data_IF_717953473462
#
_entry.id   IF_717953473462
#
_cell.length_a   1.000
_cell.length_b   1.000
_cell.length_c   1.000
_cell.angle_alpha   90.00
_cell.angle_beta   90.00
_cell.angle_gamma   90.00
#
_symmetry.space_group_name_H-M   'P 1'
#
loop_
_entity.id
_entity.type
_entity.pdbx_description
1 polymer ?
#
# COMPACT_ATOMS: atom_id res chain seq x y z
N UNK A 1 -4.80 1.97 -50.57
CA UNK A 1 -5.79 1.11 -49.32
C UNK A 1 -4.90 1.62 -47.75
N UNK A 2 -5.22 3.13 -47.53
CA UNK A 2 -4.71 3.52 -46.89
C UNK A 2 -4.98 3.40 -45.52
N UNK A 3 -4.70 2.62 -44.29
CA UNK A 3 -5.73 2.21 -43.56
C UNK A 3 -5.90 3.36 -42.64
N UNK A 4 -7.32 4.00 -42.41
CA UNK A 4 -7.76 5.36 -41.86
C UNK A 4 -7.25 4.93 -40.21
N UNK A 5 -6.60 5.86 -39.36
CA UNK A 5 -6.98 5.11 -38.34
C UNK A 5 -7.61 5.24 -37.22
N UNK A 6 -8.33 4.37 -36.60
CA UNK A 6 -9.69 4.07 -35.75
C UNK A 6 -9.73 5.40 -35.25
N UNK A 7 -11.20 5.81 -35.04
CA UNK A 7 -11.51 6.81 -34.13
C UNK A 7 -11.69 6.79 -32.85
N UNK A 8 -10.56 7.56 -31.78
CA UNK A 8 -11.00 7.35 -30.38
C UNK A 8 -12.27 6.90 -29.78
N UNK A 9 -12.46 5.30 -28.42
CA UNK A 9 -13.42 5.22 -28.51
C UNK A 9 -14.17 6.66 -27.18
N UNK A 10 -15.74 6.36 -27.55
CA UNK A 10 -16.36 7.26 -26.42
C UNK A 10 -15.54 7.38 -25.36
N UNK A 11 -16.77 7.73 -24.37
CA UNK A 11 -16.28 7.84 -22.90
C UNK A 11 -16.75 6.67 -21.44
N UNK A 12 -17.89 6.33 -22.24
CA UNK A 12 -18.41 4.95 -21.84
C UNK A 12 -17.64 3.51 -22.23
N UNK A 13 -17.27 3.61 -23.38
CA UNK A 13 -16.16 2.54 -23.91
C UNK A 13 -14.79 2.42 -23.24
N UNK A 14 -14.06 3.82 -22.80
CA UNK A 14 -13.18 3.81 -22.44
C UNK A 14 -13.46 3.43 -21.33
N UNK A 15 -14.55 3.72 -20.22
CA UNK A 15 -14.33 3.29 -18.73
C UNK A 15 -14.28 1.72 -18.83
N UNK A 16 -15.25 1.20 -19.65
CA UNK A 16 -15.52 -0.40 -19.91
C UNK A 16 -14.33 -0.94 -20.27
N UNK A 17 -13.15 -0.61 -20.73
CA UNK A 17 -12.15 -0.76 -21.19
C UNK A 17 -11.10 -1.40 -20.43
N UNK A 18 -11.00 -0.13 -19.21
CA UNK A 18 -10.63 0.38 -17.99
C UNK A 18 -10.90 -0.99 -16.94
N UNK A 19 -12.32 -1.07 -16.91
CA UNK A 19 -12.79 -2.04 -16.32
C UNK A 19 -12.33 -4.01 -17.02
N UNK A 20 -12.59 -4.06 -17.92
CA UNK A 20 -12.06 -5.15 -18.83
C UNK A 20 -10.79 -5.60 -18.31
N UNK A 21 -9.90 -4.47 -18.35
CA UNK A 21 -8.37 -4.80 -18.06
C UNK A 21 -8.29 -5.08 -16.64
N UNK A 22 -8.57 -4.40 -15.75
CA UNK A 22 -8.52 -4.61 -14.21
C UNK A 22 -8.86 -5.86 -14.50
N UNK A 23 -10.19 -6.17 -14.67
CA UNK A 23 -10.28 -7.57 -14.36
C UNK A 23 -9.93 -8.58 -14.97
N UNK A 24 -9.02 -8.70 -16.03
CA UNK A 24 -7.83 -9.37 -16.35
C UNK A 24 -6.45 -9.56 -15.43
N UNK A 25 -6.34 -8.42 -14.82
CA UNK A 25 -4.92 -7.93 -14.20
C UNK A 25 -5.10 -8.89 -13.08
N UNK A 26 -6.37 -9.15 -12.61
CA UNK A 26 -7.02 -9.26 -11.40
C UNK A 26 -6.86 -11.22 -11.17
N UNK A 27 -7.45 -11.33 -12.30
CA UNK A 27 -7.64 -13.21 -12.59
C UNK A 27 -6.07 -13.50 -12.77
N UNK A 28 -5.14 -12.95 -13.65
CA UNK A 28 -3.74 -13.44 -13.71
C UNK A 28 -3.20 -12.96 -12.52
N UNK A 29 -2.93 -12.11 -11.61
CA UNK A 29 -2.54 -12.02 -10.07
C UNK A 29 -3.23 -13.11 -9.18
N UNK A 30 -4.22 -13.40 -9.12
CA UNK A 30 -5.01 -14.30 -8.34
C UNK A 30 -4.00 -15.82 -9.03
N UNK A 31 -4.12 -16.21 -10.10
CA UNK A 31 -3.57 -17.64 -10.44
C UNK A 31 -2.36 -17.54 -10.21
N UNK A 32 -1.60 -16.41 -10.80
CA UNK A 32 0.12 -16.16 -10.45
C UNK A 32 0.31 -16.69 -8.86
N UNK A 33 -0.33 -16.30 -7.90
CA UNK A 33 -0.48 -16.28 -6.31
C UNK A 33 -1.46 -17.54 -6.14
N UNK A 34 -1.43 -18.45 -6.93
CA UNK A 34 -2.17 -20.24 -6.53
C UNK A 34 -3.63 -20.16 -5.58
N UNK A 35 -4.03 -18.94 -5.53
CA UNK A 35 -5.39 -18.28 -4.80
C UNK A 35 -6.68 -18.08 -5.87
N UNK A 36 -7.77 -18.08 -5.21
CA UNK A 36 -8.86 -17.39 -5.59
C UNK A 36 -9.16 -16.39 -4.72
N UNK A 37 -9.68 -15.14 -5.15
CA UNK A 37 -9.81 -13.93 -4.77
C UNK A 37 -10.88 -13.59 -5.44
N UNK A 38 -12.06 -13.28 -3.76
CA UNK A 38 -13.28 -12.68 -4.34
C UNK A 38 -13.92 -12.00 -3.10
N UNK A 39 -15.24 -11.42 -3.28
CA UNK A 39 -16.19 -10.56 -2.26
C UNK A 39 -16.58 -12.20 -1.36
N UNK A 40 -16.62 -11.52 0.08
CA UNK A 40 -17.44 -12.49 1.17
C UNK A 40 -18.37 -12.43 1.43
N UNK A 41 -19.69 -13.23 1.83
CA UNK A 41 -20.62 -12.67 2.90
C UNK A 41 -21.36 -13.95 3.75
N UNK A 42 -20.81 -15.45 3.64
CA UNK A 42 -20.97 -16.17 4.58
C UNK A 42 -20.58 -15.78 5.80
N UNK A 43 -21.42 -15.89 6.62
CA UNK A 43 -21.12 -16.33 8.15
C UNK A 43 -19.22 -16.48 8.80
N UNK A 44 -19.58 -17.82 8.30
CA UNK A 44 -17.95 -18.55 8.42
C UNK A 44 -16.83 -17.62 7.49
N UNK A 45 -16.77 -17.29 6.48
CA UNK A 45 -15.80 -16.55 6.28
C UNK A 45 -15.62 -15.58 6.72
N UNK A 46 -16.69 -14.78 7.31
CA UNK A 46 -15.98 -13.26 8.10
C UNK A 46 -15.65 -14.00 9.29
N UNK A 47 -15.96 -14.65 9.96
CA UNK A 47 -15.30 -15.34 11.57
C UNK A 47 -13.98 -15.47 10.91
N UNK A 48 -13.68 -16.29 10.05
CA UNK A 48 -12.40 -16.60 9.87
C UNK A 48 -11.09 -15.80 9.45
N UNK A 49 -12.10 -14.66 8.99
CA UNK A 49 -11.73 -13.31 8.53
C UNK A 49 -11.35 -12.50 9.72
N UNK A 50 -11.99 -12.48 10.92
CA UNK A 50 -11.57 -12.00 12.13
C UNK A 50 -10.21 -12.83 12.50
N UNK A 51 -10.61 -14.25 12.91
CA UNK A 51 -9.47 -14.85 13.23
C UNK A 51 -7.86 -14.53 12.46
N UNK A 52 -7.94 -14.06 10.88
CA UNK A 52 -6.82 -14.62 10.40
C UNK A 52 -6.26 -12.85 10.67
N UNK A 53 -6.95 -11.67 11.03
CA UNK A 53 -6.37 -10.42 11.49
C UNK A 53 -5.63 -10.49 13.11
N UNK A 54 -6.80 -11.18 13.58
CA UNK A 54 -6.40 -11.05 15.14
C UNK A 54 -4.84 -12.13 14.95
N UNK A 55 -4.34 -13.45 14.60
CA UNK A 55 -3.30 -14.07 14.32
C UNK A 55 -2.12 -13.03 13.48
N UNK A 56 -2.22 -11.85 12.81
CA UNK A 56 -1.34 -11.37 12.13
C UNK A 56 -1.05 -10.19 13.04
N UNK A 57 -2.23 -9.68 13.65
CA UNK A 57 -1.81 -8.24 14.79
C UNK A 57 -1.82 -8.37 16.28
N UNK A 58 -2.78 -9.68 16.70
CA UNK A 58 -2.74 -9.59 18.03
C UNK A 58 -2.33 -11.28 18.04
N UNK A 59 -1.78 -11.64 18.92
CA UNK A 59 -1.80 -13.27 20.03
C UNK A 59 -2.62 -12.55 21.45
N UNK A 60 -2.45 -12.07 21.93
CA UNK A 60 -3.37 -11.87 23.20
C UNK A 60 -4.48 -10.70 23.36
N UNK A 61 -5.79 -11.11 23.16
CA UNK A 61 -6.73 -10.36 24.75
C UNK A 61 -7.59 -8.94 24.46
N UNK A 62 -7.19 -8.00 23.87
CA UNK A 62 -8.15 -7.03 23.58
C UNK A 62 -8.77 -6.81 22.85
N UNK A 63 -9.50 -5.91 22.07
CA UNK A 63 -10.22 -5.33 21.02
C UNK A 63 -10.01 -5.49 19.91
N UNK A 64 -10.63 -6.76 19.09
CA UNK A 64 -10.21 -7.16 17.73
C UNK A 64 -10.42 -6.35 16.57
N UNK A 65 -9.41 -6.43 15.72
CA UNK A 65 -9.29 -5.51 14.42
C UNK A 65 -10.34 -5.23 13.86
N UNK A 66 -11.49 -5.85 13.82
CA UNK A 66 -12.74 -6.02 13.03
C UNK A 66 -13.69 -7.01 13.97
N UNK A 67 -14.90 -7.15 13.89
CA UNK A 67 -15.80 -7.90 14.34
C UNK A 67 -16.76 -8.51 13.31
N UNK A 68 -17.20 -9.53 13.39
CA UNK A 68 -18.45 -10.46 12.30
C UNK A 68 -19.24 -9.23 12.30
N UNK A 69 -19.95 -8.73 13.12
CA UNK A 69 -20.94 -8.01 13.01
C UNK A 69 -20.68 -6.79 11.99
N UNK A 70 -19.47 -6.25 12.28
CA UNK A 70 -19.07 -5.02 11.74
C UNK A 70 -18.78 -5.34 10.13
N UNK A 71 -18.05 -6.76 10.34
CA UNK A 71 -17.37 -7.21 8.39
C UNK A 71 -18.60 -7.50 7.78
N UNK A 72 -19.88 -7.56 8.55
CA UNK A 72 -21.48 -8.21 7.89
C UNK A 72 -22.41 -6.91 7.57
N UNK A 73 -22.31 -5.79 8.45
CA UNK A 73 -22.52 -4.61 8.11
C UNK A 73 -22.14 -3.88 7.41
N UNK A 74 -20.51 -4.45 6.89
CA UNK A 74 -20.08 -3.54 5.66
C UNK A 74 -19.96 -3.86 4.14
N UNK A 75 -20.31 -5.64 4.13
CA UNK A 75 -20.92 -6.23 3.25
C UNK A 75 -22.21 -5.61 2.69
N UNK A 76 -23.46 -5.80 3.70
CA UNK A 76 -24.49 -5.66 3.39
C UNK A 76 -25.05 -3.91 3.31
N UNK A 77 -23.70 -2.89 3.26
CA UNK A 77 -24.12 -1.99 2.92
C UNK A 77 -22.88 -2.07 2.03
N UNK A 78 -22.83 -2.22 0.95
CA UNK A 78 -21.91 -2.43 -0.27
C UNK A 78 -20.39 -2.10 -0.05
N UNK A 79 -20.20 -2.32 0.99
CA UNK A 79 -18.35 -1.71 1.01
C UNK A 79 -17.72 -3.12 0.58
N UNK A 80 -16.42 -2.85 0.63
CA UNK A 80 -15.69 -3.62 0.13
C UNK A 80 -15.07 -4.95 1.29
N UNK A 81 -15.51 -5.94 1.13
CA UNK A 81 -15.34 -7.66 2.16
C UNK A 81 -14.81 -8.36 1.10
N UNK A 82 -13.49 -8.31 1.19
CA UNK A 82 -13.23 -9.85 0.72
C UNK A 82 -12.01 -10.51 1.08
N UNK A 83 -12.03 -12.12 0.38
CA UNK A 83 -10.66 -13.07 0.89
C UNK A 83 -10.36 -13.18 -0.31
N UNK A 84 -8.80 -13.87 -0.19
CA UNK A 84 -8.22 -14.99 -0.92
C UNK A 84 -8.07 -16.41 -0.56
N UNK A 85 -8.52 -17.52 -0.74
CA UNK A 85 -8.69 -18.76 -0.84
C UNK A 85 -7.39 -19.12 -1.24
N UNK A 86 -6.86 -20.12 -0.76
CA UNK A 86 -5.97 -21.08 -1.01
C UNK A 86 -6.49 -22.49 -2.65
N UNK A 87 -5.40 -22.09 -3.26
CA UNK A 87 -6.05 -22.47 -5.19
C UNK A 87 -6.20 -23.82 -4.43
N UNK A 88 -5.36 -24.80 -3.86
CA UNK A 88 -5.15 -26.48 -3.80
C UNK A 88 -6.08 -27.08 -3.05
N UNK A 89 -6.52 -26.31 -1.63
CA UNK A 89 -7.30 -26.70 -0.74
C UNK A 89 -8.84 -26.56 -0.88
N UNK A 90 -9.25 -25.13 -1.51
CA UNK A 90 -10.38 -24.03 -2.11
C UNK A 90 -10.65 -23.60 -1.09
N UNK A 91 -10.96 -24.34 -0.32
CA UNK A 91 -11.53 -23.78 1.51
C UNK A 91 -10.64 -22.84 2.60
N UNK A 92 -9.37 -23.05 2.18
CA UNK A 92 -8.13 -22.48 3.34
C UNK A 92 -8.10 -20.54 3.29
N UNK A 93 -8.81 -19.65 3.97
CA UNK A 93 -8.54 -18.57 4.16
C UNK A 93 -7.19 -18.11 4.22
N UNK A 94 -6.72 -17.33 2.77
CA UNK A 94 -5.15 -17.09 3.43
C UNK A 94 -4.86 -15.66 3.28
N UNK A 95 -5.80 -14.90 3.15
CA UNK A 95 -5.93 -13.62 3.12
C UNK A 95 -7.14 -12.71 3.33
N UNK A 96 -6.93 -11.43 3.60
CA UNK A 96 -8.57 -10.58 3.56
C UNK A 96 -8.18 -9.38 3.06
N UNK A 97 -9.12 -8.59 2.91
CA UNK A 97 -8.78 -7.08 2.63
C UNK A 97 -10.36 -6.62 2.77
N UNK A 98 -10.42 -5.11 3.41
CA UNK A 98 -11.83 -4.47 3.93
C UNK A 98 -11.05 -3.18 3.32
N UNK A 99 -12.33 -2.62 2.69
CA UNK A 99 -12.60 -1.07 2.73
C UNK A 99 -13.85 -0.27 2.42
N UNK A 100 -14.07 0.54 2.92
CA UNK A 100 -15.42 1.52 2.67
C UNK A 100 -15.38 2.84 1.99
N UNK A 101 -16.09 3.03 0.88
CA UNK A 101 -16.51 3.70 0.41
C UNK A 101 -16.44 5.31 1.22
N UNK A 102 -16.04 6.55 0.68
CA UNK A 102 -15.57 7.99 1.40
C UNK A 102 -16.81 8.74 0.46
N UNK A 103 -17.00 10.17 1.17
CA UNK A 103 -17.28 11.03 0.10
C UNK A 103 -16.51 11.57 -0.60
N UNK A 104 -17.10 11.99 -1.87
CA UNK A 104 -18.45 11.85 -2.29
C UNK A 104 -18.88 10.26 -2.53
N UNK A 105 -20.18 10.13 -2.38
CA UNK A 105 -20.61 8.63 -2.44
C UNK A 105 -20.18 8.18 -4.16
N UNK A 106 -19.38 7.18 -3.75
CA UNK A 106 -19.01 6.13 -5.13
C UNK A 106 -17.77 6.56 -5.80
N UNK A 107 -17.29 8.33 -5.20
CA UNK A 107 -15.88 8.29 -6.17
C UNK A 107 -14.12 8.13 -5.20
N UNK A 108 -14.29 7.44 -4.12
CA UNK A 108 -13.11 7.04 -3.39
C UNK A 108 -13.25 6.10 -2.30
N UNK A 109 -12.60 4.60 -2.53
CA UNK A 109 -12.61 3.80 -1.82
C UNK A 109 -11.70 4.15 -0.64
N UNK A 110 -11.94 3.93 1.18
CA UNK A 110 -10.70 3.69 1.83
C UNK A 110 -10.33 2.14 1.97
N UNK A 111 -8.96 1.70 1.37
CA UNK A 111 -8.78 0.26 1.99
C UNK A 111 -8.02 0.60 3.11
N UNK A 112 -8.92 -0.06 3.82
CA UNK A 112 -9.22 -0.29 6.00
C UNK A 112 -7.40 -0.89 6.28
N UNK A 113 -8.39 -3.15 6.47
CA UNK A 113 -7.06 -3.67 6.52
C UNK A 113 -6.85 -4.63 5.39
N UNK A 114 -5.99 -5.15 5.19
CA UNK A 114 -5.35 -6.18 4.26
C UNK A 114 -4.07 -7.17 5.16
N UNK A 115 -4.56 -8.37 5.22
CA UNK A 115 -3.69 -9.21 5.82
C UNK A 115 -3.37 -10.50 5.10
N UNK A 116 -2.56 -11.15 5.29
CA UNK A 116 -2.08 -12.72 4.28
C UNK A 116 -1.54 -13.03 5.71
N UNK A 117 -2.08 -14.22 5.32
CA UNK A 117 -1.18 -15.47 6.50
C UNK A 117 0.05 -15.82 6.29
N UNK A 118 1.19 -16.00 7.53
CA UNK A 118 2.46 -15.81 7.70
C UNK A 118 3.25 -16.45 6.55
N UNK A 119 2.33 -17.95 6.73
CA UNK A 119 2.84 -18.91 6.00
C UNK A 119 2.73 -19.08 4.40
N UNK A 120 2.51 -18.15 3.83
CA UNK A 120 2.36 -17.76 2.48
C UNK A 120 3.12 -16.88 1.70
N UNK A 121 4.01 -16.18 2.92
CA UNK A 121 4.71 -15.47 2.47
C UNK A 121 5.84 -15.45 1.06
N UNK A 122 5.57 -14.55 0.05
CA UNK A 122 6.13 -15.18 -1.16
C UNK A 122 5.16 -15.33 -2.29
N UNK A 123 4.13 -15.97 -2.09
CA UNK A 123 2.91 -15.73 -3.27
C UNK A 123 2.53 -14.74 -3.45
N UNK A 124 3.04 -13.45 -3.50
CA UNK A 124 1.99 -12.77 -3.35
C UNK A 124 0.46 -12.20 -3.33
N UNK A 125 0.01 -12.89 -2.49
CA UNK A 125 -1.16 -13.01 -2.12
C UNK A 125 -1.78 -11.52 -1.95
N UNK A 126 -1.10 -10.74 -1.03
CA UNK A 126 -1.54 -9.75 -1.19
C UNK A 126 -1.78 -8.48 -2.30
N UNK A 127 -0.90 -8.94 -3.16
CA UNK A 127 -1.18 -8.51 -4.32
C UNK A 127 -2.23 -8.38 -5.33
N UNK A 128 -2.67 -9.80 -5.03
CA UNK A 128 -3.95 -10.10 -5.97
C UNK A 128 -4.72 -9.27 -5.13
N UNK A 129 -5.13 -9.47 -3.73
CA UNK A 129 -6.02 -8.90 -2.94
C UNK A 129 -5.93 -7.14 -3.30
N UNK A 130 -5.08 -6.52 -3.99
CA UNK A 130 -5.26 -5.28 -3.85
C UNK A 130 -5.55 -5.18 -6.14
N UNK A 131 -4.68 -5.59 -6.60
CA UNK A 131 -5.12 -6.09 -8.24
C UNK A 131 -6.98 -6.39 -7.94
N UNK A 132 -7.53 -7.03 -7.14
CA UNK A 132 -8.89 -7.78 -6.97
C UNK A 132 -10.19 -6.49 -6.87
N UNK A 133 -8.77 -5.64 -5.31
CA UNK A 133 -9.91 -4.28 -4.88
C UNK A 133 -9.81 -3.16 -5.74
N UNK A 134 -9.31 -2.86 -7.09
CA UNK A 134 -8.45 -2.40 -7.76
C UNK A 134 -10.04 -2.29 -8.62
N UNK A 135 -10.09 -3.48 -9.02
CA UNK A 135 -11.08 -4.31 -10.39
C UNK A 135 -12.51 -4.05 -9.62
N UNK A 136 -12.60 -4.44 -8.70
CA UNK A 136 -14.45 -4.43 -7.72
C UNK A 136 -14.55 -3.15 -7.73
N UNK A 137 -13.38 -2.15 -7.32
CA UNK A 137 -13.71 -0.58 -7.02
C UNK A 137 -14.08 0.63 -8.45
N UNK A 138 -13.85 -0.52 -9.22
CA UNK A 138 -13.49 0.46 -10.93
C UNK A 138 -15.53 0.10 -11.53
N UNK A 139 -15.09 -0.91 -10.89
CA UNK A 139 -16.70 -1.62 -11.20
C UNK A 139 -17.83 -0.82 -10.85
N UNK A 140 -17.65 -0.27 -9.83
CA UNK A 140 -18.48 0.33 -9.06
C UNK A 140 -18.15 2.06 -9.37
N UNK A 141 -17.74 2.41 -9.91
CA UNK A 141 -17.36 3.66 -10.19
C UNK A 141 -16.33 4.62 -9.52
N UNK A 142 -15.50 4.01 -8.49
CA UNK A 142 -14.35 4.45 -7.76
C UNK A 142 -13.27 4.77 -9.04
N UNK A 143 -13.03 5.65 -8.85
CA UNK A 143 -11.53 6.11 -9.47
C UNK A 143 -10.07 6.21 -8.83
N UNK A 144 -10.16 5.85 -7.24
CA UNK A 144 -9.17 6.55 -6.01
C UNK A 144 -9.66 4.71 -4.99
N UNK A 145 -8.59 4.29 -4.51
CA UNK A 145 -8.66 3.96 -3.40
C UNK A 145 -7.68 4.97 -2.16
N UNK A 146 -7.63 4.82 -1.12
CA UNK A 146 -6.76 5.31 -0.47
C UNK A 146 -6.13 4.10 0.78
N UNK A 147 -5.24 4.62 1.20
CA UNK A 147 -5.00 3.72 3.06
C UNK A 147 -3.74 4.13 3.53
N UNK A 148 -3.29 3.76 4.35
CA UNK A 148 -1.89 4.58 5.16
C UNK A 148 -1.00 3.22 5.62
N UNK A 149 0.20 3.75 5.27
CA UNK A 149 0.81 2.63 6.30
C UNK A 149 2.54 3.32 7.00
N UNK A 150 2.47 2.40 7.14
CA UNK A 150 4.06 2.80 8.10
C UNK A 150 5.20 3.18 7.09
N UNK A 151 6.18 4.42 7.11
CA UNK A 151 6.46 4.95 6.30
C UNK A 151 7.82 4.77 6.38
N UNK A 152 8.40 3.93 7.84
CA UNK A 152 9.41 3.20 8.14
C UNK A 152 9.39 1.78 7.54
N UNK A 153 8.34 1.15 7.30
CA UNK A 153 8.16 -0.39 6.86
C UNK A 153 8.85 -0.60 5.77
N UNK A 154 10.22 -1.05 5.21
CA UNK A 154 10.86 -1.02 3.95
C UNK A 154 9.52 -2.08 3.08
N UNK A 155 9.40 -2.82 3.77
CA UNK A 155 8.55 -3.93 2.94
C UNK A 155 7.05 -3.55 2.34
N UNK A 156 6.71 -2.55 3.11
CA UNK A 156 5.16 -1.47 2.84
C UNK A 156 5.47 -0.81 2.06
N UNK A 157 6.64 0.09 2.09
CA UNK A 157 6.87 1.00 1.02
C UNK A 157 7.49 0.53 -0.07
N UNK A 158 8.55 -0.38 -0.09
CA UNK A 158 8.23 -0.85 -1.52
C UNK A 158 6.95 -1.55 -2.39
N UNK A 159 6.16 -2.39 -1.60
CA UNK A 159 5.04 -2.68 -1.90
C UNK A 159 4.16 -1.91 -1.90
N UNK A 160 3.41 -0.70 -1.50
CA UNK A 160 3.01 0.73 -1.91
C UNK A 160 3.51 1.27 -3.14
N UNK A 161 4.59 1.81 -3.16
CA UNK A 161 4.78 2.77 -3.68
C UNK A 161 5.79 2.05 -5.39
N UNK A 162 6.62 1.08 -5.08
CA UNK A 162 6.97 0.36 -6.30
C UNK A 162 5.64 -0.73 -7.10
N UNK A 163 5.25 -1.39 -6.07
CA UNK A 163 4.80 -2.61 -6.51
C UNK A 163 3.51 -2.40 -6.85
N UNK A 164 2.49 -1.24 -6.31
CA UNK A 164 1.38 -0.78 -6.65
C UNK A 164 1.02 0.32 -7.58
N UNK A 165 2.65 1.06 -7.72
CA UNK A 165 2.29 2.57 -7.95
C UNK A 165 1.56 3.65 -7.40
N UNK A 166 1.47 2.78 -6.01
CA UNK A 166 0.52 4.12 -5.18
C UNK A 166 1.36 5.71 -5.19
N UNK A 167 0.79 6.38 -5.23
CA UNK A 167 1.34 8.12 -4.81
C UNK A 167 1.09 8.43 -3.45
N UNK A 168 2.27 8.38 -2.74
CA UNK A 168 2.12 9.12 -1.65
C UNK A 168 1.78 10.48 -1.41
N UNK A 169 0.78 10.75 -1.06
CA UNK A 169 0.04 11.78 -0.78
C UNK A 169 0.34 12.97 0.18
N UNK A 170 0.46 12.63 1.69
CA UNK A 170 0.69 12.87 2.68
C UNK A 170 1.61 12.50 3.82
N UNK A 171 2.01 12.86 4.65
CA UNK A 171 2.60 12.47 5.74
C UNK A 171 1.90 12.82 6.84
N UNK A 172 1.45 11.58 7.69
CA UNK A 172 0.26 12.01 9.14
C UNK A 172 1.07 11.60 10.30
N UNK A 173 1.73 12.44 10.92
CA UNK A 173 2.39 12.21 12.36
C UNK A 173 1.47 11.75 13.82
N UNK A 174 1.50 10.80 14.18
CA UNK A 174 0.98 10.11 15.42
C UNK A 174 -0.81 9.67 14.48
N UNK A 175 -1.01 9.34 13.33
CA UNK A 175 -2.00 9.37 13.29
C UNK A 175 -3.13 8.48 13.71
N UNK A 176 -2.87 7.38 14.17
CA UNK A 176 -3.66 6.66 15.32
C UNK A 176 -3.54 6.78 16.82
N UNK A 177 -2.89 7.37 17.28
CA UNK A 177 -2.50 7.31 18.42
C UNK A 177 -1.65 6.17 19.06
N UNK A 178 -1.61 6.15 20.06
CA UNK A 178 -0.99 5.14 20.98
C UNK A 178 -1.51 3.67 20.16
N UNK A 179 -0.70 3.00 19.72
CA UNK A 179 -1.31 1.13 19.22
C UNK A 179 -0.77 -0.07 19.91
N UNK A 180 -1.87 -0.45 20.89
CA UNK A 180 -1.16 -1.77 22.03
C UNK A 180 -1.62 -2.45 20.81
N UNK A 181 -0.42 -3.10 19.71
CA UNK A 181 -0.48 -4.24 18.50
C UNK A 181 0.59 -4.88 18.63
N UNK A 182 1.59 -5.60 18.30
CA UNK A 182 2.47 -6.64 17.99
C UNK A 182 3.59 -5.72 17.22
N UNK A 183 3.10 -4.90 16.27
CA UNK A 183 3.65 -4.49 15.16
C UNK A 183 4.44 -3.16 15.64
N UNK A 184 3.91 -2.53 15.91
CA UNK A 184 3.49 -0.92 16.11
C UNK A 184 4.74 -0.35 17.70
N UNK A 185 4.24 -1.24 18.36
CA UNK A 185 4.71 -1.48 19.93
C UNK A 185 4.31 -0.28 20.66
N UNK A 186 5.82 0.33 21.39
CA UNK A 186 5.04 1.89 22.15
C UNK A 186 5.31 3.02 21.18
N UNK A 187 5.93 2.60 19.94
CA UNK A 187 6.30 4.31 18.80
C UNK A 187 5.24 4.77 18.65
N UNK A 188 5.48 6.11 18.15
CA UNK A 188 4.53 6.78 17.31
C UNK A 188 3.81 6.32 15.91
N UNK A 189 2.47 6.49 15.55
CA UNK A 189 1.89 5.77 14.64
C UNK A 189 1.54 6.75 13.37
N UNK A 190 3.12 7.52 13.19
CA UNK A 190 3.19 8.16 12.04
C UNK A 190 3.03 7.08 10.95
N UNK A 191 2.25 7.77 9.62
CA UNK A 191 1.18 7.21 8.46
C UNK A 191 1.47 7.92 7.70
N UNK A 192 2.33 7.24 6.22
CA UNK A 192 1.66 7.98 4.75
C UNK A 192 0.59 7.16 4.29
N UNK A 193 -0.12 9.35 4.06
CA UNK A 193 -1.29 8.05 3.35
C UNK A 193 -1.08 8.11 1.56
N UNK A 194 -1.33 7.07 1.00
CA UNK A 194 -1.58 6.42 -0.24
C UNK A 194 -2.66 6.57 -0.72
N UNK A 195 -2.81 7.73 -1.95
CA UNK A 195 -3.47 7.52 -2.99
C UNK A 195 -3.35 6.36 -4.54
N UNK A 196 -4.30 5.72 -4.81
CA UNK A 196 -4.06 4.89 -5.80
C UNK A 196 -5.24 5.27 -7.07
N UNK A 197 -4.56 5.93 -7.99
CA UNK A 197 -5.57 6.64 -8.83
C UNK A 197 -5.66 4.83 -10.08
N UNK A 198 -7.18 4.64 -10.11
CA UNK A 198 -6.78 3.11 -10.37
C UNK A 198 -7.02 3.10 -12.03
N UNK A 199 -7.09 4.73 -12.78
CA UNK A 199 -7.17 4.57 -14.33
C UNK A 199 -5.74 4.73 -14.60
N UNK A 200 -4.82 5.25 -13.73
CA UNK A 200 -3.46 5.75 -14.29
C UNK A 200 -2.76 4.59 -14.98
N UNK A 201 -2.08 4.97 -15.90
CA UNK A 201 -1.19 4.24 -16.64
C UNK A 201 -0.53 3.31 -15.87
N UNK A 202 0.25 3.70 -15.42
CA UNK A 202 1.67 3.59 -14.25
C UNK A 202 0.82 2.53 -13.30
N UNK A 203 -0.25 2.67 -12.81
CA UNK A 203 -1.22 1.72 -11.70
C UNK A 203 -1.50 0.39 -12.89
N UNK A 204 -1.90 0.39 -13.63
CA UNK A 204 -2.39 -0.69 -14.68
C UNK A 204 -1.01 -1.31 -14.81
N UNK A 205 -0.36 -0.81 -15.35
CA UNK A 205 1.36 -1.47 -15.90
C UNK A 205 1.97 -2.01 -14.35
N UNK A 206 1.58 -1.59 -13.53
CA UNK A 206 2.00 -2.16 -12.34
C UNK A 206 0.92 -3.65 -11.50
N UNK A 207 -0.30 -3.52 -12.28
CA UNK A 207 -0.86 -4.45 -11.72
C UNK A 207 -1.28 -5.39 -12.55
N UNK A 208 -0.50 -5.12 -13.56
CA UNK A 208 0.24 -6.43 -15.19
C UNK A 208 1.56 -7.25 -14.71
N UNK A 209 2.16 -6.58 -13.32
CA UNK A 209 3.36 -7.19 -13.05
C UNK A 209 4.09 -6.56 -13.48
N UNK A 210 4.50 -5.10 -14.03
CA UNK A 210 5.42 -4.42 -14.46
C UNK A 210 5.59 -3.23 -13.02
N UNK A 211 5.99 -3.13 -12.19
CA UNK A 211 6.25 -2.54 -11.26
C UNK A 211 7.08 -1.56 -11.37
N UNK A 212 6.98 -0.15 -10.44
CA UNK A 212 8.03 0.95 -10.59
C UNK A 212 9.35 0.42 -9.85
N UNK A 213 10.25 0.43 -10.50
CA UNK A 213 11.85 0.23 -10.42
C UNK A 213 12.41 1.76 -9.94
N UNK A 214 13.48 1.41 -9.17
CA UNK A 214 14.14 2.76 -8.05
C UNK A 214 15.47 2.46 -8.11
N UNK A 215 16.38 2.68 -8.32
CA UNK A 215 18.06 2.18 -7.84
C UNK A 215 18.61 3.63 -7.49
N UNK A 216 18.72 3.06 -5.99
CA UNK A 216 18.92 4.56 -5.18
C UNK A 216 19.98 4.50 -4.84
N UNK A 217 21.18 3.73 -5.76
CA UNK A 217 22.41 3.69 -6.20
C UNK A 217 22.98 4.76 -7.50
N UNK A 218 21.82 4.10 -8.54
CA UNK A 218 22.20 5.07 -10.07
C UNK A 218 21.58 6.33 -10.12
N UNK A 219 20.57 6.42 -8.97
CA UNK A 219 19.81 7.80 -8.73
C UNK A 219 21.18 8.93 -8.25
N UNK A 220 21.82 8.44 -7.37
CA UNK A 220 22.79 9.09 -6.52
C UNK A 220 23.97 9.54 -7.57
N UNK A 221 24.68 8.49 -8.54
CA UNK A 221 25.71 8.27 -9.60
C UNK A 221 25.07 9.59 -10.46
N UNK A 222 23.58 9.72 -10.62
CA UNK A 222 23.35 10.89 -11.63
C UNK A 222 22.68 12.10 -11.14
N UNK A 223 23.41 12.16 -9.64
CA UNK A 223 23.31 13.72 -8.65
C UNK A 223 21.91 13.55 -7.94
N UNK A 224 21.40 12.64 -7.59
CA UNK A 224 19.77 12.57 -6.53
C UNK A 224 21.00 13.07 -5.30
N UNK A 225 20.48 14.12 -4.36
CA UNK A 225 20.89 14.59 -2.98
C UNK A 225 20.51 13.37 -1.73
N UNK A 226 21.65 13.39 -0.66
CA UNK A 226 20.84 12.55 0.11
C UNK A 226 20.78 13.40 1.20
N UNK A 227 19.44 13.10 1.53
CA UNK A 227 18.66 13.97 2.72
C UNK A 227 18.74 13.51 3.96
N UNK A 228 18.60 12.23 3.85
CA UNK A 228 18.38 10.72 5.20
C UNK A 228 18.89 9.95 5.18
N UNK A 229 20.31 9.77 5.53
CA UNK A 229 21.06 8.17 5.33
C UNK A 229 21.13 7.82 6.88
N UNK A 230 21.66 6.41 7.29
CA UNK A 230 22.16 5.77 8.32
C UNK A 230 23.52 6.15 8.21
N UNK A 231 24.22 6.15 9.50
CA UNK A 231 25.66 6.71 10.02
C UNK A 231 25.97 4.97 9.94
N UNK A 232 27.28 4.95 10.47
CA UNK A 232 27.86 3.91 10.36
C UNK A 232 27.27 2.66 11.88
N UNK A 233 27.05 3.63 12.96
CA UNK A 233 26.04 2.88 14.04
C UNK A 233 24.69 2.63 13.84
N UNK A 234 24.02 2.95 12.47
CA UNK A 234 23.04 2.53 12.03
C UNK A 234 22.06 4.06 12.59
N UNK A 235 22.08 4.88 13.27
CA UNK A 235 21.36 5.38 13.26
C UNK A 235 20.72 7.05 12.43
N UNK A 236 20.13 7.68 12.15
CA UNK A 236 19.52 8.63 11.32
C UNK A 236 20.29 9.55 11.14
N UNK A 237 20.84 10.16 10.23
CA UNK A 237 21.88 11.29 10.01
C UNK A 237 20.98 12.17 9.01
N UNK A 238 20.23 13.49 8.72
CA UNK A 238 19.62 14.20 8.60
C UNK A 238 20.92 15.58 7.88
N UNK A 239 20.82 15.71 5.96
CA UNK A 239 21.57 16.14 5.55
C UNK A 239 20.91 17.72 4.77
N UNK A 240 21.65 18.35 5.13
CA UNK A 240 20.76 19.51 4.49
C UNK A 240 21.15 20.07 3.24
N UNK A 241 20.83 19.78 1.75
CA UNK A 241 21.19 19.19 0.73
C UNK A 241 20.49 20.08 -0.15
N UNK A 242 20.77 20.62 -0.83
CA UNK A 242 19.81 21.95 -2.26
C UNK A 242 19.88 20.19 -3.65
N UNK A 243 19.01 20.28 -4.56
CA UNK A 243 18.52 19.80 -5.87
C UNK A 243 17.06 19.48 -6.43
N UNK A 244 17.05 18.98 -7.40
CA UNK A 244 15.77 18.52 -7.85
C UNK A 244 15.04 17.11 -7.25
N UNK A 245 16.20 16.60 -6.62
CA UNK A 245 16.15 14.82 -6.54
C UNK A 245 16.75 14.53 -5.27
N UNK A 246 16.03 13.84 -4.67
CA UNK A 246 16.73 13.36 -3.31
C UNK A 246 16.50 12.18 -2.57
N UNK A 247 17.31 11.87 -1.97
CA UNK A 247 16.99 9.85 -1.39
C UNK A 247 16.99 10.20 0.43
N UNK A 248 15.98 9.47 0.62
CA UNK A 248 15.31 9.22 2.12
C UNK A 248 15.56 8.13 2.42
N UNK A 249 16.77 7.74 3.62
CA UNK A 249 16.67 6.42 4.19
C UNK A 249 15.55 6.00 5.17
N UNK A 250 15.31 4.79 5.14
CA UNK A 250 14.60 4.38 6.54
C UNK A 250 15.51 2.78 7.02
N UNK A 251 14.97 2.78 8.28
CA UNK A 251 15.92 1.60 8.87
C UNK A 251 15.94 0.46 8.23
N UNK A 252 16.48 -0.49 8.34
CA UNK A 252 16.85 -1.53 7.25
C UNK A 252 15.79 -2.82 8.07
N UNK A 253 15.01 -2.25 9.53
CA UNK A 253 13.92 -3.23 10.25
C UNK A 253 13.72 -2.66 11.35
N UNK A 254 12.27 -1.74 11.15
CA UNK A 254 12.23 -0.69 12.01
C UNK A 254 11.33 -1.65 13.16
N UNK A 255 10.78 -3.09 12.75
CA UNK A 255 10.28 -3.81 13.93
C UNK A 255 10.89 -4.58 14.23
N UNK A 256 11.83 -5.12 14.04
CA UNK A 256 13.54 -5.46 14.78
C UNK A 256 13.87 -4.47 15.94
N UNK A 257 13.86 -3.07 15.45
CA UNK A 257 14.59 -1.70 16.22
C UNK A 257 13.53 -1.48 17.15
N UNK A 258 12.46 -1.85 16.82
CA UNK A 258 11.29 -1.44 18.44
C UNK A 258 11.81 -2.32 19.66
N UNK A 259 12.16 -3.44 19.11
CA UNK A 259 12.42 -4.35 20.09
C UNK A 259 13.32 -4.71 20.72
N UNK A 260 14.57 -4.15 19.99
CA UNK A 260 16.04 -4.30 20.26
C UNK A 260 17.00 -2.98 21.02
N UNK A 261 16.44 -2.36 20.27
CA UNK A 261 16.48 -0.43 20.46
C UNK A 261 15.38 0.53 20.24
N UNK A 262 14.79 1.03 20.98
CA UNK A 262 13.76 1.94 20.89
C UNK A 262 13.85 3.16 21.23
N UNK A 263 15.00 3.58 21.59
CA UNK A 263 15.63 4.47 21.30
C UNK A 263 16.07 5.16 20.15
N UNK A 264 17.05 3.86 19.15
CA UNK A 264 17.61 3.97 17.81
C UNK A 264 15.87 4.09 16.72
N UNK A 265 14.67 3.27 17.28
CA UNK A 265 13.08 3.47 16.24
C UNK A 265 13.13 4.76 16.60
N UNK A 266 12.98 5.06 17.80
CA UNK A 266 11.80 6.80 17.93
C UNK A 266 13.03 7.67 17.20
N UNK A 267 14.11 7.57 17.71
CA UNK A 267 15.06 8.64 16.46
C UNK A 267 14.85 8.34 15.13
N UNK A 268 14.96 7.26 14.53
CA UNK A 268 13.68 7.00 13.13
C UNK A 268 12.96 7.91 12.88
N UNK A 269 11.91 7.29 13.72
CA UNK A 269 10.90 8.43 13.37
C UNK A 269 10.63 9.73 13.44
N UNK A 270 11.29 10.29 14.13
CA UNK A 270 11.72 11.62 14.27
C UNK A 270 12.10 12.15 13.10
N UNK A 271 13.19 11.31 12.50
CA UNK A 271 14.33 12.20 11.69
C UNK A 271 13.27 11.88 10.50
N UNK A 272 12.60 10.76 10.20
CA UNK A 272 11.74 10.97 8.85
C UNK A 272 10.75 11.64 8.80
N UNK A 273 9.91 11.79 9.96
CA UNK A 273 8.89 12.49 10.08
C UNK A 273 9.11 14.00 9.85
N UNK A 274 10.55 14.45 9.94
CA UNK A 274 11.09 15.98 9.83
C UNK A 274 11.28 15.86 8.39
N UNK A 275 12.24 15.05 8.11
CA UNK A 275 12.54 15.10 6.63
C UNK A 275 11.76 14.66 5.01
N UNK A 276 11.07 13.31 5.45
CA UNK A 276 10.08 13.24 4.70
C UNK A 276 8.52 14.01 4.64
N UNK A 277 8.40 14.35 5.74
CA UNK A 277 6.94 15.45 6.27
C UNK A 277 7.26 16.62 5.27
N UNK A 278 8.36 17.35 5.92
CA UNK A 278 8.35 18.74 5.23
C UNK A 278 8.66 18.40 3.83
N UNK A 279 9.87 17.89 3.14
CA UNK A 279 9.55 17.59 1.58
C UNK A 279 8.10 17.40 1.27
N UNK A 280 7.22 16.77 1.50
CA UNK A 280 5.76 16.78 0.92
C UNK A 280 4.56 17.97 1.30
N UNK A 281 4.95 18.33 2.58
CA UNK A 281 4.77 19.71 2.63
C UNK A 281 5.12 20.91 1.67
N UNK A 282 6.05 20.80 1.28
CA UNK A 282 6.77 21.65 0.49
C UNK A 282 6.91 21.27 -1.31
N UNK A 283 5.69 20.16 -1.16
CA UNK A 283 5.05 19.81 -2.82
C UNK A 283 6.18 18.79 -3.46
N UNK A 284 7.54 18.62 -2.87
CA UNK A 284 7.86 17.48 -3.41
C UNK A 284 7.33 15.72 -3.62
N UNK A 285 7.65 14.99 -4.25
CA UNK A 285 6.29 14.34 -4.43
C UNK A 285 7.82 12.52 -4.63
N UNK A 286 7.13 11.86 -3.85
CA UNK A 286 7.91 10.51 -3.53
C UNK A 286 7.48 9.76 -5.09
N UNK A 287 8.66 9.27 -5.89
CA UNK A 287 8.49 9.08 -7.25
C UNK A 287 8.80 7.36 -7.09
N UNK A 288 9.23 6.86 -6.17
CA UNK A 288 10.11 5.40 -5.80
C UNK A 288 10.25 4.88 -4.65
N UNK A 289 10.58 4.04 -4.78
CA UNK A 289 10.94 3.46 -3.27
C UNK A 289 11.98 2.07 -3.94
N UNK A 290 13.79 2.05 -3.52
CA UNK A 290 14.28 1.32 -3.52
C UNK A 290 14.22 0.38 -2.52
N UNK A 291 14.96 -0.99 -2.74
CA UNK A 291 14.70 -2.44 -2.03
C UNK A 291 15.68 -2.10 -0.67
N UNK A 292 16.85 -1.23 -0.82
CA UNK A 292 18.00 -1.32 0.07
C UNK A 292 17.32 -0.40 1.24
N UNK A 293 15.80 0.76 1.21
CA UNK A 293 15.12 0.86 1.83
C UNK A 293 15.30 2.56 1.84
N UNK A 294 15.25 3.09 0.23
CA UNK A 294 15.67 3.93 0.11
C UNK A 294 13.81 4.95 -0.67
N UNK A 295 13.39 6.23 -0.17
CA UNK A 295 12.36 6.71 -0.90
C UNK A 295 13.18 7.43 -2.40
N UNK A 296 12.77 8.03 -3.14
CA UNK A 296 12.99 8.25 -4.29
C UNK A 296 12.51 9.92 -4.43
N UNK A 297 12.59 11.51 -4.03
CA UNK A 297 11.86 12.33 -4.47
C UNK A 297 12.11 13.18 -5.24
N UNK A 298 11.56 13.88 -6.32
CA UNK A 298 11.43 14.82 -7.10
C UNK A 298 10.62 16.28 -6.86
N UNK A 299 11.14 17.08 -6.82
CA UNK A 299 10.53 18.63 -6.59
C UNK A 299 10.01 18.74 -8.11
N UNK A 300 8.50 18.42 -7.31
CA UNK A 300 7.23 19.09 -8.93
C UNK A 300 7.96 20.56 -9.26
N UNK A 301 8.00 20.43 -10.50
CA UNK A 301 8.56 21.98 -11.29
C UNK A 301 7.06 22.57 -10.79
N UNK A 302 7.38 23.79 -10.43
CA UNK A 302 6.73 24.48 -10.04
C UNK A 302 5.83 25.12 -11.44
N UNK A 303 4.49 24.73 -11.92
CA UNK A 303 3.89 25.27 -13.33
C UNK A 303 4.03 26.75 -13.72
#
# INVERSE_FOLDING_TARGET
MTDSPAAPPSAPEAVDAIVADALTAADAAARAAGCRVGPISALADLEATCRLFEGIWKPAGENGLATTELLRAMDKAGSYVAAAFDGESGDELVGACIGFFGPPPHGALHSHIAGVAAGLRGRNVGFALKVHQRSWALQRGAAQVSWTFDPLVRRNAYFNIGKLAGRAAQYLPNFYGPMNDGINGADDTDRLLVEWQLDAPEVAAACHGRPRTTDATAERAGGAAVTLSATADGRPHAHHVTGERCLVAVPEDIERLRRTDPRSAAAWRGAVRDVLGELLADGWQVTGFDRAGWYLLVRKDTP
#
